data_IF_504468529552
#
_entry.id   IF_504468529552
#
_cell.length_a   1.000
_cell.length_b   1.000
_cell.length_c   1.000
_cell.angle_alpha   90.00
_cell.angle_beta   90.00
_cell.angle_gamma   90.00
#
_symmetry.space_group_name_H-M   'P 1'
#
loop_
_entity.id
_entity.type
_entity.pdbx_description
1 polymer ?
#
# COMPACT_ATOMS: atom_id res chain seq x y z
N UNK A 1 38.31 2.18 -6.69
CA UNK A 1 37.41 3.65 -6.70
C UNK A 1 35.92 2.80 -5.96
N UNK A 2 35.52 2.88 -4.90
CA UNK A 2 34.35 2.36 -4.52
C UNK A 2 33.47 3.52 -4.21
N UNK A 3 32.41 3.59 -4.95
CA UNK A 3 31.33 4.59 -5.28
C UNK A 3 30.51 4.30 -3.88
N UNK A 4 30.24 5.22 -2.75
CA UNK A 4 29.17 5.40 -1.57
C UNK A 4 28.38 4.88 -2.17
N UNK A 5 27.23 4.15 -1.96
CA UNK A 5 25.91 4.00 -1.57
C UNK A 5 25.33 4.74 -0.77
N UNK A 6 24.78 6.13 -1.01
CA UNK A 6 24.17 7.25 -1.11
C UNK A 6 22.54 7.40 -1.16
N UNK A 7 22.46 6.05 -2.02
CA UNK A 7 21.10 7.23 -2.72
C UNK A 7 19.83 5.53 -1.70
N UNK A 8 20.51 4.37 -1.25
CA UNK A 8 19.78 3.44 -0.10
C UNK A 8 18.71 3.84 0.87
N UNK A 9 19.03 5.38 1.39
CA UNK A 9 18.58 5.58 2.56
C UNK A 9 17.79 6.64 2.38
N UNK A 10 17.44 7.09 1.12
CA UNK A 10 16.39 8.17 0.89
C UNK A 10 15.16 7.63 0.48
N UNK A 11 14.68 6.85 0.41
CA UNK A 11 13.85 6.15 -0.28
C UNK A 11 12.55 5.29 0.69
N UNK A 12 13.25 5.21 1.96
CA UNK A 12 12.58 4.60 3.02
C UNK A 12 12.00 5.89 4.22
N UNK A 13 13.06 6.86 3.84
CA UNK A 13 12.30 7.86 5.08
C UNK A 13 11.09 8.73 4.51
N UNK A 14 10.52 8.77 3.61
CA UNK A 14 9.53 9.18 2.86
C UNK A 14 8.04 8.95 3.67
N UNK A 15 7.58 7.65 3.65
CA UNK A 15 6.61 6.87 4.66
C UNK A 15 7.25 6.64 5.58
N UNK A 16 7.99 6.61 6.11
CA UNK A 16 8.60 6.40 7.56
C UNK A 16 7.87 7.09 8.58
N UNK A 17 7.94 8.60 7.87
CA UNK A 17 7.67 9.77 8.51
C UNK A 17 6.65 9.84 9.10
N UNK A 18 5.24 8.84 8.45
CA UNK A 18 3.89 8.54 8.38
C UNK A 18 3.11 7.26 8.27
N UNK A 19 4.01 6.42 8.51
CA UNK A 19 3.30 5.04 8.86
C UNK A 19 4.32 4.21 9.67
N UNK A 20 4.11 4.10 10.44
CA UNK A 20 5.05 3.55 11.78
C UNK A 20 5.65 2.20 10.84
N UNK A 21 6.68 2.10 11.08
CA UNK A 21 7.40 0.96 11.34
C UNK A 21 7.31 -0.75 11.25
N UNK A 22 7.14 -0.38 12.67
CA UNK A 22 6.83 -1.93 12.93
C UNK A 22 5.76 -2.68 13.15
N UNK A 23 4.40 -1.95 12.21
CA UNK A 23 3.00 -2.27 12.45
C UNK A 23 2.80 -2.84 11.03
N UNK A 24 2.24 -3.74 11.22
CA UNK A 24 1.66 -4.30 9.19
C UNK A 24 0.60 -4.51 9.48
N UNK A 25 -0.52 -4.09 10.38
CA UNK A 25 -1.61 -3.65 10.01
C UNK A 25 -2.22 -2.46 10.86
N UNK A 26 -3.31 -2.12 9.73
CA UNK A 26 -4.24 -0.62 10.27
C UNK A 26 -5.28 -0.83 10.39
N UNK A 27 -5.82 -0.01 11.53
CA UNK A 27 -7.31 0.19 11.83
C UNK A 27 -8.02 0.95 10.91
N UNK A 28 -8.97 0.63 10.61
CA UNK A 28 -9.61 2.36 9.74
C UNK A 28 -9.15 3.60 10.31
N UNK A 29 -9.73 3.65 11.65
CA UNK A 29 -8.88 5.13 12.40
C UNK A 29 -7.52 5.46 12.63
N UNK A 30 -6.73 4.14 12.33
CA UNK A 30 -5.37 4.77 12.26
C UNK A 30 -4.79 4.90 10.65
N UNK A 31 -5.34 4.65 9.51
CA UNK A 31 -5.04 5.44 8.44
C UNK A 31 -5.69 6.73 8.03
N UNK A 32 -7.40 6.44 9.08
CA UNK A 32 -7.56 8.08 9.03
C UNK A 32 -6.81 9.05 9.56
N UNK A 33 -5.86 8.64 10.83
CA UNK A 33 -5.15 9.67 11.62
C UNK A 33 -3.83 10.06 10.37
N UNK A 34 -3.49 8.68 9.65
CA UNK A 34 -2.27 9.26 8.65
C UNK A 34 -2.46 9.96 7.68
N UNK A 35 -3.56 9.85 6.96
CA UNK A 35 -4.02 10.56 6.20
C UNK A 35 -5.23 11.90 6.54
N UNK A 36 -5.26 12.35 7.71
CA UNK A 36 -5.56 13.43 7.89
C UNK A 36 -7.24 13.15 7.84
N UNK A 37 -8.01 12.26 7.19
CA UNK A 37 -9.09 12.02 6.90
C UNK A 37 -10.29 11.90 8.00
N UNK A 38 -11.34 11.67 7.65
CA UNK A 38 -12.73 11.05 8.64
C UNK A 38 -12.57 9.16 8.72
N UNK A 39 -12.75 8.67 9.84
CA UNK A 39 -12.37 7.28 10.00
C UNK A 39 -13.71 6.99 9.17
N UNK A 40 -14.81 7.48 8.10
CA UNK A 40 -16.31 7.26 7.76
C UNK A 40 -15.36 7.36 5.89
N UNK A 41 -14.41 7.91 5.91
CA UNK A 41 -14.11 8.37 4.59
C UNK A 41 -12.61 7.43 4.11
N UNK A 42 -12.19 6.47 5.28
CA UNK A 42 -11.99 4.95 5.53
C UNK A 42 -12.86 4.49 4.91
N UNK A 43 -13.59 4.03 5.37
CA UNK A 43 -14.65 3.01 4.90
C UNK A 43 -15.27 2.92 3.59
N UNK A 44 -15.54 4.23 2.83
CA UNK A 44 -16.23 4.51 2.50
C UNK A 44 -15.12 4.36 0.86
N UNK A 45 -13.94 4.19 0.81
CA UNK A 45 -12.69 4.06 0.18
C UNK A 45 -12.67 2.63 0.27
N UNK A 46 -12.80 2.03 1.11
CA UNK A 46 -13.19 0.17 1.69
C UNK A 46 -14.27 -0.19 0.57
N UNK A 47 -14.80 0.48 0.70
CA UNK A 47 -16.24 -0.54 -0.06
C UNK A 47 -16.70 0.19 -1.20
N UNK A 48 -15.72 1.34 -1.80
CA UNK A 48 -16.01 1.18 -3.40
C UNK A 48 -14.33 0.96 -3.75
N UNK A 49 -13.70 0.04 -2.84
CA UNK A 49 -12.67 -1.03 -3.37
C UNK A 49 -11.10 0.12 -4.00
N UNK A 50 -11.08 1.25 -3.49
CA UNK A 50 -10.32 2.01 -3.41
C UNK A 50 -9.16 1.62 -2.72
N UNK A 51 -9.40 1.66 -1.15
CA UNK A 51 -8.42 0.69 -0.53
C UNK A 51 -8.78 -0.31 -0.16
N UNK A 52 -7.41 -1.17 -0.31
CA UNK A 52 -7.73 -2.65 0.08
C UNK A 52 -7.36 -3.29 1.27
N UNK A 53 -8.28 -4.53 2.14
CA UNK A 53 -7.87 -4.96 3.16
C UNK A 53 -8.54 -5.82 3.29
N UNK A 54 -8.52 -6.34 4.97
CA UNK A 54 -9.93 -7.66 5.58
C UNK A 54 -10.44 -7.25 6.03
N UNK A 55 -11.93 -7.01 5.88
CA UNK A 55 -13.31 -7.01 6.71
C UNK A 55 -13.18 -8.42 7.93
N UNK A 56 -13.03 -7.67 9.02
CA UNK A 56 -13.28 -8.71 10.53
C UNK A 56 -14.77 -8.29 11.19
N UNK A 57 -15.71 -9.61 10.81
CA UNK A 57 -16.83 -9.40 11.67
C UNK A 57 -16.49 -9.83 13.05
N UNK A 58 -16.83 -9.24 13.83
CA UNK A 58 -16.87 -10.35 15.30
C UNK A 58 -18.12 -10.62 15.88
N UNK A 59 -17.95 -12.20 16.10
CA UNK A 59 -19.17 -12.56 16.31
C UNK A 59 -20.46 -12.77 16.07
N UNK A 60 -21.17 -13.83 15.50
CA UNK A 60 -22.41 -14.07 15.69
C UNK A 60 -23.43 -13.48 16.24
N UNK A 61 -22.97 -13.33 17.35
CA UNK A 61 -23.48 -13.67 19.22
C UNK A 61 -24.04 -11.65 19.35
N UNK A 62 -23.54 -11.22 19.44
CA UNK A 62 -23.75 -9.83 19.25
C UNK A 62 -24.87 -8.83 18.27
N UNK A 63 -26.11 -8.44 18.78
CA UNK A 63 -27.26 -7.85 18.57
C UNK A 63 -26.53 -6.14 17.59
N UNK A 64 -25.72 -5.96 17.21
CA UNK A 64 -24.71 -5.03 16.87
C UNK A 64 -23.69 -5.25 15.96
N UNK A 65 -23.61 -6.02 14.64
CA UNK A 65 -22.18 -6.53 14.10
C UNK A 65 -21.81 -5.05 13.78
N UNK A 66 -20.28 -4.76 14.82
CA UNK A 66 -19.44 -3.70 13.82
C UNK A 66 -18.45 -4.34 13.16
N UNK A 67 -18.25 -3.92 11.64
CA UNK A 67 -17.74 -4.31 10.77
C UNK A 67 -16.16 -3.84 11.39
N UNK A 68 -15.02 -4.66 11.32
CA UNK A 68 -13.80 -3.86 11.69
C UNK A 68 -13.43 -3.82 10.42
N UNK A 69 -12.20 -3.08 10.22
CA UNK A 69 -11.59 -3.36 8.53
C UNK A 69 -9.85 -3.22 8.99
N UNK A 70 -9.34 -4.14 8.49
CA UNK A 70 -7.73 -4.47 8.88
C UNK A 70 -7.33 -3.73 7.08
N UNK A 71 -6.43 -2.90 7.11
CA UNK A 71 -5.53 -2.00 6.37
C UNK A 71 -4.23 -2.95 6.20
N UNK A 72 -3.66 -3.71 5.43
CA UNK A 72 -2.03 -4.00 4.95
C UNK A 72 -1.23 -2.99 5.32
N UNK A 73 0.18 -2.37 5.78
CA UNK A 73 0.96 -1.64 5.56
C UNK A 73 0.94 -1.14 4.07
N UNK A 74 1.09 -1.73 3.06
CA UNK A 74 1.59 -2.18 2.06
C UNK A 74 0.41 -1.42 1.37
N UNK A 75 -0.72 -1.93 1.46
CA UNK A 75 -2.16 -1.70 0.39
C UNK A 75 -1.91 0.16 1.22
N UNK A 76 -1.92 0.60 2.11
CA UNK A 76 -2.12 1.61 2.75
C UNK A 76 -1.21 2.97 1.59
N UNK A 77 0.54 2.26 1.61
CA UNK A 77 1.75 2.92 0.75
C UNK A 77 0.98 3.16 -0.73
N UNK A 78 0.35 1.57 -0.85
CA UNK A 78 -0.40 2.17 -2.36
C UNK A 78 -1.67 3.20 -2.65
N UNK A 79 -1.94 3.33 -1.78
CA UNK A 79 -3.25 4.28 -1.45
C UNK A 79 -3.18 5.34 -1.47
N UNK A 80 -1.45 5.74 -0.94
CA UNK A 80 -1.07 7.23 -1.01
C UNK A 80 -0.14 7.44 -2.13
N UNK A 81 -0.03 5.94 -2.52
CA UNK A 81 1.31 5.95 -3.82
C UNK A 81 0.16 6.75 -5.49
N UNK A 82 -1.11 5.96 -4.94
CA UNK A 82 -2.27 6.38 -6.19
C UNK A 82 -2.82 7.79 -5.86
N UNK A 83 -3.02 8.42 -4.89
CA UNK A 83 -3.86 9.59 -4.32
C UNK A 83 -2.60 10.86 -4.38
N UNK A 84 -1.59 10.99 -4.43
CA UNK A 84 -0.67 11.86 -4.52
C UNK A 84 -0.16 11.94 -5.79
N UNK A 85 0.25 13.50 -6.38
CA UNK A 85 0.75 13.92 -7.51
C UNK A 85 2.27 13.54 -7.41
N UNK A 86 3.06 12.09 -7.37
CA UNK A 86 4.59 12.05 -7.34
C UNK A 86 4.76 12.38 -8.53
N UNK A 87 6.52 12.60 -8.98
CA UNK A 87 6.96 12.53 -10.27
C UNK A 87 6.93 11.12 -10.39
N UNK A 88 7.04 10.92 -12.21
CA UNK A 88 7.52 9.60 -12.25
C UNK A 88 8.38 9.01 -11.54
N UNK A 89 9.82 9.19 -11.32
CA UNK A 89 10.88 8.83 -10.94
C UNK A 89 10.31 8.13 -9.23
N UNK A 90 9.85 9.37 -8.51
CA UNK A 90 9.46 8.96 -7.37
C UNK A 90 8.68 7.45 -7.13
N UNK A 91 7.74 7.69 -8.01
CA UNK A 91 6.77 6.45 -7.71
C UNK A 91 7.68 5.39 -8.12
N UNK A 92 8.29 5.72 -8.87
CA UNK A 92 9.05 4.40 -9.12
C UNK A 92 10.12 3.40 -8.19
N UNK A 93 10.62 4.51 -7.30
CA UNK A 93 11.50 4.53 -6.58
C UNK A 93 10.76 3.84 -5.18
N UNK A 94 9.55 4.29 -5.23
CA UNK A 94 8.80 3.50 -3.96
C UNK A 94 8.06 2.21 -4.33
N UNK A 95 8.04 1.96 -5.40
CA UNK A 95 7.39 0.70 -6.18
C UNK A 95 8.28 -0.15 -6.02
N UNK A 96 9.54 0.14 -6.37
CA UNK A 96 11.20 -0.82 -6.13
C UNK A 96 11.38 -0.80 -4.67
N UNK A 97 10.78 0.03 -3.51
CA UNK A 97 11.07 -0.29 -1.86
C UNK A 97 10.25 -1.35 -1.14
N UNK A 98 9.01 -1.53 -2.36
CA UNK A 98 8.15 -2.46 -1.63
C UNK A 98 8.55 -4.02 -2.33
N UNK A 99 9.13 -3.37 -3.67
CA UNK A 99 9.84 -5.25 -4.22
C UNK A 99 10.43 -5.87 -3.65
N UNK A 100 11.72 -4.43 -3.14
CA UNK A 100 12.68 -5.37 -2.52
C UNK A 100 12.85 -5.91 -0.99
N UNK A 101 11.53 -6.09 -0.44
CA UNK A 101 10.97 -7.01 0.28
C UNK A 101 10.37 -8.00 0.38
N UNK A 102 10.44 -8.84 -0.74
CA UNK A 102 10.07 -9.84 -1.19
C UNK A 102 10.57 -11.10 -2.07
N UNK A 103 10.10 -12.14 -1.63
CA UNK A 103 11.11 -13.07 -2.10
C UNK A 103 11.15 -12.86 -4.02
N UNK A 104 12.71 -13.70 -3.76
CA UNK A 104 12.66 -13.73 -5.50
C UNK A 104 11.68 -14.53 -6.51
N UNK A 105 11.02 -15.60 -5.74
CA UNK A 105 9.73 -16.57 -6.50
C UNK A 105 8.17 -15.03 -6.82
N UNK A 106 8.06 -14.46 -5.23
CA UNK A 106 7.22 -13.47 -5.50
C UNK A 106 7.73 -12.59 -6.30
N UNK A 107 8.53 -11.81 -6.82
CA UNK A 107 9.11 -10.68 -7.45
C UNK A 107 8.75 -11.36 -8.98
N UNK A 108 9.16 -12.37 -9.23
CA UNK A 108 8.83 -13.34 -10.49
C UNK A 108 7.19 -13.39 -10.64
N UNK A 109 6.35 -13.65 -9.93
CA UNK A 109 4.95 -13.51 -9.81
C UNK A 109 4.69 -12.68 -10.44
N UNK A 110 5.11 -11.45 -9.81
CA UNK A 110 4.91 -9.88 -9.87
C UNK A 110 4.77 -9.47 -11.23
N UNK A 111 6.01 -9.61 -11.55
CA UNK A 111 6.74 -8.90 -12.91
C UNK A 111 5.75 -9.62 -13.98
N UNK A 112 5.33 -11.47 -13.99
CA UNK A 112 4.57 -11.94 -14.87
C UNK A 112 3.31 -11.22 -14.67
N UNK A 113 2.63 -11.03 -13.85
CA UNK A 113 1.24 -10.13 -13.30
C UNK A 113 1.37 -9.29 -14.52
N UNK A 114 2.21 -8.20 -14.19
CA UNK A 114 2.37 -6.65 -14.88
C UNK A 114 2.55 -7.39 -16.18
N UNK A 115 3.59 -7.90 -17.16
CA UNK A 115 3.77 -8.13 -18.33
C UNK A 115 2.43 -8.16 -18.52
N UNK A 116 1.60 -9.49 -18.23
CA UNK A 116 0.46 -9.82 -18.82
C UNK A 116 -1.02 -9.14 -19.02
N UNK A 117 -0.30 -7.79 -17.98
CA UNK A 117 -1.78 -7.04 -17.52
C UNK A 117 -1.54 -5.74 -18.60
N UNK A 118 0.43 -5.31 -18.99
CA UNK A 118 0.58 -4.08 -20.66
C UNK A 118 0.46 -4.69 -21.50
N UNK A 119 0.47 -6.29 -21.07
CA UNK A 119 0.34 -7.08 -23.10
C UNK A 119 -1.78 -6.93 -23.98
N UNK A 120 -2.38 -7.32 -22.21
CA UNK A 120 -4.01 -7.04 -22.29
C UNK A 120 -4.46 -5.83 -22.94
N UNK A 121 -3.99 -4.39 -22.50
CA UNK A 121 -4.50 -3.52 -22.08
C UNK A 121 -3.68 -2.44 -23.36
N UNK A 122 -2.87 -3.73 -24.47
CA UNK A 122 -2.53 -2.76 -25.76
C UNK A 122 -1.57 -1.45 -25.69
N UNK A 123 -0.61 -2.06 -24.59
CA UNK A 123 0.57 -1.08 -23.96
C UNK A 123 1.82 -1.08 -24.61
N UNK A 124 1.84 -2.37 -25.93
CA UNK A 124 2.63 -2.80 -26.99
C UNK A 124 2.26 -2.31 -27.89
N UNK A 125 3.88 -0.68 -27.94
CA UNK A 125 4.01 -0.50 -29.08
C UNK A 125 4.50 -1.96 -30.14
#
# INVERSE_FOLDING_TARGET
>A
MHIPSVTQSIEREHFEKWVPNNKVWFSTKEVAAVLGRSTQYIRDAFENQQIMGHAISSSPRELRQRTQYQIPRDNLVLFLMQSANYTLADFLSNIESICKQRSIGELECIARIIRAHIERKGFSR
#
